data_IF_435194066610
#
_entry.id   IF_435194066610
#
_cell.length_a   1.000
_cell.length_b   1.000
_cell.length_c   1.000
_cell.angle_alpha   90.00
_cell.angle_beta   90.00
_cell.angle_gamma   90.00
#
_symmetry.space_group_name_H-M   'P 1'
#
loop_
_entity.id
_entity.type
_entity.pdbx_description
1 polymer ?
#
# COMPACT_ATOMS: atom_id res chain seq x y z
N UNK A 1 22.70 24.22 21.05
CA UNK A 1 21.13 23.92 20.67
C UNK A 1 21.75 23.10 19.18
N UNK A 2 21.27 22.33 19.14
CA UNK A 2 20.99 20.98 18.21
C UNK A 2 20.54 21.59 17.28
N UNK A 3 20.54 21.97 16.38
CA UNK A 3 19.53 21.80 14.59
C UNK A 3 19.48 20.18 14.63
N UNK A 4 18.01 20.10 15.35
CA UNK A 4 17.78 18.80 14.75
C UNK A 4 17.09 19.19 12.97
N UNK A 5 17.70 18.85 12.29
CA UNK A 5 17.49 18.66 10.74
C UNK A 5 16.34 17.41 10.94
N UNK A 6 15.02 17.89 11.53
CA UNK A 6 14.47 16.52 10.72
C UNK A 6 14.05 16.39 8.98
N UNK A 7 15.18 15.57 8.51
CA UNK A 7 15.29 15.26 7.13
C UNK A 7 13.42 14.79 7.05
N UNK A 8 12.50 15.84 6.83
CA UNK A 8 11.54 15.11 5.85
C UNK A 8 11.60 14.45 5.16
N UNK A 9 11.72 13.17 5.35
CA UNK A 9 11.85 12.19 4.05
C UNK A 9 11.14 12.61 2.93
N UNK A 10 11.38 12.66 1.58
CA UNK A 10 10.68 13.07 0.78
C UNK A 10 9.57 11.38 0.21
N UNK A 11 8.57 11.54 0.16
CA UNK A 11 7.45 10.77 0.18
C UNK A 11 7.78 10.24 -1.39
N UNK A 12 7.27 9.24 -1.61
CA UNK A 12 7.03 8.24 -3.06
C UNK A 12 8.20 8.10 -3.89
N UNK A 13 9.56 8.67 -3.78
CA UNK A 13 10.86 8.38 -4.06
C UNK A 13 11.15 6.92 -3.76
N UNK A 14 12.00 6.33 -4.68
CA UNK A 14 12.69 4.74 -4.76
C UNK A 14 14.38 4.56 -4.62
N UNK A 15 15.09 5.34 -3.85
CA UNK A 15 16.46 5.30 -3.95
C UNK A 15 17.20 4.20 -4.69
N UNK A 16 17.16 2.88 -3.66
CA UNK A 16 17.49 1.71 -3.64
C UNK A 16 17.24 0.88 -5.01
N UNK A 17 15.50 1.25 -5.59
CA UNK A 17 15.14 0.68 -6.92
C UNK A 17 15.77 1.73 -8.12
N UNK A 18 15.34 3.09 -8.16
CA UNK A 18 15.80 3.87 -9.37
C UNK A 18 17.81 3.63 -9.12
N UNK A 19 18.26 3.53 -8.47
CA UNK A 19 19.54 3.28 -8.50
C UNK A 19 19.95 2.03 -8.95
N UNK A 20 19.43 0.43 -8.54
CA UNK A 20 19.05 -0.44 -9.23
C UNK A 20 18.73 -0.25 -10.46
N UNK A 21 17.71 0.28 -11.21
CA UNK A 21 17.07 0.34 -12.61
C UNK A 21 18.74 1.00 -13.78
N UNK A 22 18.73 2.04 -12.98
CA UNK A 22 20.09 2.73 -13.72
C UNK A 22 21.32 1.70 -13.58
N UNK A 23 21.69 0.95 -12.99
CA UNK A 23 22.80 -0.22 -13.35
C UNK A 23 21.73 -1.24 -14.30
N UNK A 24 21.08 -1.75 -14.11
CA UNK A 24 20.20 -2.84 -14.43
C UNK A 24 20.22 -2.51 -16.53
N UNK A 25 19.95 -1.26 -16.62
CA UNK A 25 19.83 -0.68 -17.66
C UNK A 25 21.56 -0.32 -18.15
N UNK A 26 22.39 -0.43 -17.27
CA UNK A 26 23.38 -0.56 -17.77
C UNK A 26 23.89 -2.05 -17.85
N UNK A 27 23.17 -2.84 -17.63
CA UNK A 27 23.58 -4.46 -17.83
C UNK A 27 22.66 -5.20 -18.60
N UNK A 28 21.70 -4.64 -19.08
CA UNK A 28 21.09 -5.25 -19.98
C UNK A 28 19.97 -6.56 -19.34
N UNK A 29 19.47 -6.34 -18.13
CA UNK A 29 18.68 -7.44 -17.79
C UNK A 29 17.51 -7.41 -18.00
N UNK A 30 16.80 -8.89 -18.50
CA UNK A 30 15.26 -8.21 -18.52
C UNK A 30 14.12 -8.10 -16.84
N UNK A 31 13.39 -7.17 -17.25
CA UNK A 31 12.52 -6.89 -16.06
C UNK A 31 11.39 -7.37 -16.18
N UNK A 32 10.46 -7.63 -14.75
CA UNK A 32 9.29 -8.45 -15.03
C UNK A 32 8.37 -9.51 -14.50
N UNK A 33 9.35 -10.80 -14.30
CA UNK A 33 9.18 -12.18 -14.08
C UNK A 33 9.63 -12.44 -12.58
N UNK A 34 9.89 -11.74 -12.09
CA UNK A 34 10.59 -12.35 -10.88
C UNK A 34 10.17 -11.17 -9.57
N UNK A 35 9.88 -11.71 -8.35
CA UNK A 35 9.31 -11.23 -7.32
C UNK A 35 10.04 -9.90 -6.76
N UNK A 36 9.58 -8.79 -5.91
CA UNK A 36 9.80 -7.59 -5.53
C UNK A 36 11.25 -7.73 -4.98
N UNK A 37 12.32 -6.90 -5.36
CA UNK A 37 13.77 -6.59 -4.51
C UNK A 37 13.50 -5.31 -3.37
N UNK A 38 14.60 -5.79 -2.82
CA UNK A 38 14.52 -4.55 -1.62
C UNK A 38 14.29 -3.53 -1.88
N UNK A 39 13.64 -2.75 -1.43
CA UNK A 39 13.70 -0.92 -1.63
C UNK A 39 12.98 -1.15 -3.03
N UNK A 40 11.83 -1.68 -3.90
CA UNK A 40 10.82 -1.79 -4.80
C UNK A 40 9.79 -1.42 -4.42
N UNK A 41 9.47 -1.59 -2.72
CA UNK A 41 8.19 -1.17 -2.66
C UNK A 41 8.72 -0.37 -1.38
N UNK A 42 9.11 0.64 -0.97
CA UNK A 42 9.55 0.89 0.62
C UNK A 42 8.73 1.41 1.18
N UNK A 43 7.40 1.95 0.89
CA UNK A 43 6.32 2.18 1.84
C UNK A 43 5.42 0.86 2.04
N UNK A 44 5.44 -0.12 1.30
CA UNK A 44 4.94 -1.73 1.77
C UNK A 44 5.19 -1.73 3.23
N UNK A 45 3.73 -2.23 3.89
CA UNK A 45 3.99 -2.88 5.19
C UNK A 45 2.87 -3.94 5.38
N UNK A 46 2.97 -5.16 5.67
CA UNK A 46 2.46 -6.30 6.59
C UNK A 46 1.85 -6.02 7.78
N UNK A 47 0.63 -6.04 7.88
CA UNK A 47 -0.02 -6.58 8.81
C UNK A 47 0.38 -7.73 9.61
N UNK A 48 0.63 -8.13 10.78
CA UNK A 48 0.40 -9.34 11.61
C UNK A 48 -0.38 -8.98 12.66
N UNK A 49 -1.62 -9.97 12.71
CA UNK A 49 -2.60 -10.08 13.93
C UNK A 49 -1.96 -11.72 14.26
N UNK A 50 -1.85 -11.69 15.79
CA UNK A 50 -1.34 -12.29 16.73
C UNK A 50 -0.20 -12.90 16.11
N UNK A 51 0.55 -12.68 15.55
CA UNK A 51 2.04 -13.36 14.69
C UNK A 51 1.89 -13.88 13.14
N UNK A 52 0.40 -13.85 12.74
CA UNK A 52 -0.51 -14.51 11.62
C UNK A 52 -0.34 -13.02 10.50
N UNK A 53 0.03 -13.26 9.66
CA UNK A 53 -0.16 -12.04 8.03
C UNK A 53 -1.35 -12.04 7.77
N UNK A 54 -2.28 -10.85 7.94
CA UNK A 54 -3.34 -10.99 8.28
C UNK A 54 -4.18 -9.74 6.82
N UNK A 55 -3.38 -8.40 6.86
CA UNK A 55 -3.93 -7.29 6.01
C UNK A 55 -2.01 -6.58 5.14
N UNK A 56 -2.34 -5.92 4.01
CA UNK A 56 -1.29 -4.99 3.87
C UNK A 56 -1.75 -3.51 4.36
N UNK A 57 -0.63 -2.75 4.08
CA UNK A 57 -0.77 -1.01 4.89
C UNK A 57 0.25 -0.29 3.86
N UNK A 58 0.09 0.96 3.73
CA UNK A 58 1.18 1.30 3.40
C UNK A 58 1.46 3.10 4.25
N UNK A 59 3.08 3.01 4.47
CA UNK A 59 3.48 4.19 5.42
C UNK A 59 3.39 5.07 4.83
N UNK A 60 2.70 6.23 5.34
CA UNK A 60 2.50 7.76 5.13
C UNK A 60 3.27 8.97 5.73
N UNK A 61 3.53 8.09 6.75
CA UNK A 61 5.09 8.95 7.55
C UNK A 61 5.84 8.29 8.60
N UNK A 62 6.80 8.13 9.40
CA UNK A 62 7.26 8.00 10.15
C UNK A 62 6.46 7.04 11.34
N UNK A 63 5.68 7.48 11.28
CA UNK A 63 4.82 7.03 12.91
C UNK A 63 3.65 6.82 12.48
N UNK A 64 3.11 6.59 11.09
CA UNK A 64 1.91 6.56 10.45
C UNK A 64 1.85 5.40 9.24
N UNK A 65 1.01 4.72 9.21
CA UNK A 65 0.62 4.10 8.16
C UNK A 65 -1.03 3.94 7.98
N UNK A 66 -1.54 3.96 6.66
CA UNK A 66 -2.76 4.12 6.17
C UNK A 66 -3.37 2.54 5.42
N UNK A 67 -4.42 1.83 6.07
CA UNK A 67 -4.77 0.57 5.42
C UNK A 67 -6.33 0.92 5.67
N UNK A 68 -7.14 -0.39 5.87
CA UNK A 68 -8.64 -0.66 5.59
C UNK A 68 -9.18 -0.77 6.91
N UNK A 69 -10.09 -0.42 7.40
CA UNK A 69 -10.93 -0.98 8.59
C UNK A 69 -10.83 -2.17 9.05
N UNK A 70 -11.35 -2.48 7.48
CA UNK A 70 -11.80 -4.15 7.70
C UNK A 70 -11.57 -5.31 8.21
N UNK A 71 -9.62 -5.11 8.15
CA UNK A 71 -8.82 -5.57 8.44
C UNK A 71 -8.97 -5.75 10.22
N UNK A 72 -9.86 -5.04 10.83
CA UNK A 72 -9.49 -5.16 12.17
C UNK A 72 -10.91 -5.64 12.80
N UNK A 73 -11.96 -5.83 12.00
CA UNK A 73 -13.43 -6.07 12.19
C UNK A 73 -13.50 -7.26 13.14
N UNK A 74 -12.91 -8.56 13.01
CA UNK A 74 -13.05 -9.50 13.74
C UNK A 74 -12.14 -10.12 14.96
N UNK A 75 -11.41 -9.31 15.74
CA UNK A 75 -11.12 -9.38 17.16
C UNK A 75 -10.58 -7.97 17.72
N UNK A 76 -11.07 -7.66 18.93
CA UNK A 76 -10.22 -6.53 19.14
C UNK A 76 -9.51 -6.35 20.23
N UNK A 77 -9.14 -7.85 20.62
CA UNK A 77 -8.19 -8.13 21.72
C UNK A 77 -6.90 -8.32 20.77
N UNK A 78 -6.78 -8.52 19.59
CA UNK A 78 -5.27 -8.61 18.90
C UNK A 78 -4.61 -7.91 18.86
N UNK A 79 -3.18 -8.45 18.89
CA UNK A 79 -1.79 -7.80 18.95
C UNK A 79 -1.75 -7.54 17.33
N UNK A 80 -1.62 -6.33 17.05
CA UNK A 80 -1.19 -5.91 16.11
C UNK A 80 0.31 -5.47 15.98
N UNK A 81 1.03 -5.98 15.07
CA UNK A 81 2.14 -5.45 14.60
C UNK A 81 2.98 -5.10 13.41
N UNK A 82 3.57 -4.26 13.04
CA UNK A 82 3.74 -3.81 11.14
C UNK A 82 4.98 -4.37 11.26
N UNK A 83 5.52 -5.04 10.02
CA UNK A 83 6.81 -5.02 9.28
C UNK A 83 7.46 -4.26 8.54
N UNK A 84 7.99 -3.39 7.69
CA UNK A 84 8.11 -2.80 7.03
C UNK A 84 9.69 -2.73 6.41
N UNK A 85 9.75 -3.01 5.16
CA UNK A 85 11.30 -2.91 4.56
C UNK A 85 11.06 -4.24 4.29
N UNK A 86 10.41 -5.52 4.29
CA UNK A 86 10.13 -6.79 3.83
C UNK A 86 9.82 -6.83 2.49
N UNK A 87 10.54 -8.18 1.94
CA UNK A 87 9.78 -8.85 0.67
C UNK A 87 9.60 -10.43 0.90
N UNK A 88 9.81 -10.91 1.94
CA UNK A 88 9.60 -12.30 2.09
C UNK A 88 8.69 -12.17 3.69
N UNK A 89 6.96 -12.92 3.98
CA UNK A 89 6.79 -13.43 4.90
C UNK A 89 7.91 -14.19 5.90
N UNK A 90 8.31 -15.11 5.98
CA UNK A 90 8.58 -15.59 6.73
C UNK A 90 10.51 -15.46 6.75
N UNK A 91 10.69 -14.32 6.46
CA UNK A 91 12.24 -14.18 6.26
C UNK A 91 12.35 -12.89 6.90
N UNK A 92 13.48 -12.60 7.91
CA UNK A 92 14.06 -11.35 7.88
C UNK A 92 15.18 -10.49 7.05
N UNK A 93 15.19 -9.41 6.98
CA UNK A 93 16.60 -8.71 5.98
C UNK A 93 16.64 -7.43 6.82
N UNK A 94 17.80 -7.25 6.74
CA UNK A 94 18.65 -6.14 7.23
C UNK A 94 17.70 -4.94 7.66
N UNK A 95 16.73 -4.80 6.19
CA UNK A 95 16.00 -3.79 6.28
C UNK A 95 14.80 -3.31 6.65
N UNK A 96 14.47 -4.71 7.51
CA UNK A 96 13.32 -5.06 8.07
C UNK A 96 13.14 -4.44 9.27
N UNK A 97 12.09 -3.47 9.44
CA UNK A 97 11.41 -2.77 10.71
C UNK A 97 10.13 -3.34 11.21
N UNK A 98 10.29 -3.64 12.70
CA UNK A 98 9.05 -3.86 12.88
C UNK A 98 8.58 -3.14 14.03
N UNK A 99 7.16 -2.63 13.92
CA UNK A 99 6.68 -1.86 15.56
C UNK A 99 5.57 -2.23 15.51
N UNK A 100 5.23 -2.40 16.86
CA UNK A 100 3.51 -2.75 17.28
C UNK A 100 2.33 -1.98 17.04
N UNK A 101 1.29 -2.00 16.87
CA UNK A 101 0.32 -0.82 16.54
C UNK A 101 -0.50 -0.48 17.73
N UNK A 102 -0.21 0.80 18.41
CA UNK A 102 -1.27 1.41 19.61
C UNK A 102 -2.25 2.46 19.94
N UNK A 103 -2.33 2.59 18.40
CA UNK A 103 -3.24 3.16 18.15
C UNK A 103 -4.28 2.99 16.70
N UNK A 104 -5.19 3.15 16.50
CA UNK A 104 -6.80 3.44 15.08
C UNK A 104 -7.13 4.64 15.26
N UNK A 105 -6.92 5.35 13.95
CA UNK A 105 -8.24 6.40 13.63
C UNK A 105 -8.85 6.41 12.46
N UNK A 106 -10.17 5.64 12.76
CA UNK A 106 -10.91 5.78 11.36
C UNK A 106 -11.05 6.80 10.82
N UNK A 107 -11.31 7.14 9.58
CA UNK A 107 -11.95 7.98 8.75
C UNK A 107 -13.20 8.35 8.89
N UNK A 108 -13.89 9.66 9.12
CA UNK A 108 -15.06 9.94 9.41
C UNK A 108 -15.62 10.09 7.83
N UNK A 109 -14.81 10.14 7.09
CA UNK A 109 -15.33 10.50 5.67
C UNK A 109 -16.41 8.83 5.38
N UNK A 110 -17.29 9.15 4.45
CA UNK A 110 -17.77 7.62 3.57
C UNK A 110 -18.16 6.54 4.80
N UNK A 111 -18.13 5.39 4.23
CA UNK A 111 -18.20 4.91 5.19
C UNK A 111 -17.38 4.07 6.20
N UNK A 112 -16.02 5.12 6.73
CA UNK A 112 -15.65 4.62 7.41
C UNK A 112 -14.17 3.87 7.14
N UNK A 113 -14.41 3.15 5.85
CA UNK A 113 -13.59 2.38 5.54
C UNK A 113 -12.23 2.44 5.29
N UNK A 114 -11.21 3.13 5.10
CA UNK A 114 -10.00 3.76 5.65
C UNK A 114 -9.65 4.23 6.90
N UNK A 115 -8.65 3.66 7.41
CA UNK A 115 -8.40 3.79 8.90
C UNK A 115 -6.64 4.29 8.71
N UNK A 116 -6.26 5.12 9.56
CA UNK A 116 -4.85 5.37 10.07
C UNK A 116 -4.47 4.88 11.26
N UNK A 117 -3.06 4.17 11.52
CA UNK A 117 -3.03 3.27 12.41
C UNK A 117 -1.27 4.17 12.47
N UNK A 118 -1.37 4.01 14.45
CA UNK A 118 -0.16 4.61 14.79
C UNK A 118 0.71 3.18 15.26
N UNK A 119 1.82 3.95 14.82
CA UNK A 119 3.25 2.75 14.97
C UNK A 119 3.80 3.26 16.50
N UNK A 120 3.90 2.28 17.51
CA UNK A 120 4.57 2.65 18.59
C UNK A 120 6.33 3.27 18.82
N UNK A 121 6.71 2.65 17.79
CA UNK A 121 8.15 2.97 17.67
C UNK A 121 7.97 3.42 16.25
N UNK A 122 8.46 4.68 15.81
CA UNK A 122 9.10 5.55 14.42
C UNK A 122 9.74 4.81 13.90
N UNK A 123 9.49 4.99 12.42
CA UNK A 123 10.10 4.08 11.42
C UNK A 123 12.00 4.71 11.15
N UNK A 124 12.88 4.71 10.86
CA UNK A 124 13.75 5.06 10.78
C UNK A 124 14.31 4.70 9.15
N UNK A 125 13.82 6.22 8.66
CA UNK A 125 14.13 6.33 7.11
C UNK A 125 15.46 6.02 6.41
N UNK A 126 14.94 5.19 5.88
CA UNK A 126 16.46 4.54 4.82
C UNK A 126 16.06 4.42 3.04
N UNK A 127 16.92 4.14 2.40
CA UNK A 127 16.38 3.99 0.83
C UNK A 127 15.81 3.21 0.51
N UNK A 128 15.43 1.56 2.02
CA UNK A 128 14.63 0.87 1.47
C UNK A 128 13.18 1.22 2.25
N UNK A 129 13.24 1.68 3.32
CA UNK A 129 12.28 1.77 4.05
C UNK A 129 11.94 3.32 4.25
N UNK A 130 10.78 4.32 3.52
CA UNK A 130 10.51 6.04 3.21
C UNK A 130 8.71 5.69 2.93
N UNK A 131 8.24 6.64 2.93
CA UNK A 131 6.78 6.87 2.77
C UNK A 131 6.01 6.61 0.85
N UNK A 132 5.05 6.65 1.14
CA UNK A 132 3.93 6.93 -0.17
C UNK A 132 3.88 8.31 -0.13
N UNK A 133 3.17 9.43 -1.10
CA UNK A 133 2.51 10.11 -1.36
C UNK A 133 1.59 10.16 -1.16
N UNK A 134 0.62 11.09 -0.31
CA UNK A 134 -0.64 11.23 -0.33
C UNK A 134 -0.77 11.98 -1.80
N UNK A 135 -2.26 11.47 -1.71
CA UNK A 135 -2.24 12.48 -3.69
C UNK A 135 -2.45 14.24 -2.94
N UNK A 136 -2.20 15.27 -3.89
CA UNK A 136 -2.24 16.42 -3.63
C UNK A 136 -3.64 17.25 -4.07
N UNK A 137 -3.80 16.48 -5.18
CA UNK A 137 -5.45 16.80 -5.99
C UNK A 137 -6.28 15.59 -6.42
N UNK A 138 -7.37 16.01 -6.91
CA UNK A 138 -7.95 14.45 -7.77
C UNK A 138 -7.47 14.70 -9.01
N UNK A 139 -6.26 13.53 -9.25
CA UNK A 139 -6.00 13.60 -10.68
C UNK A 139 -7.29 12.69 -11.63
N UNK A 140 -6.36 12.86 -12.50
CA UNK A 140 -7.45 12.52 -13.91
C UNK A 140 -6.40 10.99 -14.06
N UNK A 141 -6.70 9.71 -14.01
CA UNK A 141 -6.21 8.54 -13.81
C UNK A 141 -6.28 7.67 -15.03
N UNK A 142 -6.32 8.40 -16.24
CA UNK A 142 -6.09 7.74 -17.07
C UNK A 142 -4.72 7.48 -18.41
N UNK A 143 -4.65 6.53 -18.59
CA UNK A 143 -2.73 6.36 -18.87
C UNK A 143 -2.12 6.76 -17.72
N UNK A 144 -2.05 6.65 -16.26
CA UNK A 144 -1.27 6.47 -15.38
C UNK A 144 -0.90 5.19 -15.32
N UNK A 145 0.36 4.74 -14.73
CA UNK A 145 1.21 3.82 -14.38
C UNK A 145 0.37 3.32 -13.13
N UNK A 146 -0.19 2.48 -12.99
CA UNK A 146 -0.64 2.29 -11.74
C UNK A 146 -0.27 0.66 -11.16
N UNK A 147 0.13 0.30 -10.18
CA UNK A 147 0.30 -0.78 -9.61
C UNK A 147 -0.49 -0.92 -8.22
N UNK A 148 -0.50 -2.62 -7.99
CA UNK A 148 -0.86 -2.63 -6.82
C UNK A 148 0.25 -3.94 -6.14
N UNK A 149 0.36 -4.95 -4.92
CA UNK A 149 1.18 -5.48 -4.21
C UNK A 149 0.37 -6.60 -3.78
N UNK A 150 1.00 -7.60 -4.19
CA UNK A 150 0.69 -9.34 -3.98
C UNK A 150 1.60 -10.25 -3.09
N UNK A 151 1.22 -11.14 -1.85
CA UNK A 151 2.09 -11.89 -1.89
C UNK A 151 2.03 -13.18 -2.12
N UNK A 152 3.09 -14.17 -2.64
CA UNK A 152 2.82 -15.44 -3.03
C UNK A 152 2.70 -16.48 -2.23
N UNK A 153 1.42 -16.91 -2.56
CA UNK A 153 1.07 -18.33 -1.44
C UNK A 153 2.51 -19.40 -1.56
N UNK A 154 3.24 -19.38 -2.46
CA UNK A 154 4.21 -20.51 -2.65
C UNK A 154 5.38 -19.87 -1.78
N UNK A 155 5.89 -19.00 -2.41
CA UNK A 155 7.23 -18.25 -2.47
C UNK A 155 7.07 -17.37 -0.92
N UNK A 156 6.27 -17.09 -0.37
CA UNK A 156 5.94 -16.10 1.21
C UNK A 156 6.81 -14.64 0.12
N UNK A 157 6.91 -14.64 -0.95
CA UNK A 157 7.51 -13.62 -1.82
C UNK A 157 6.34 -12.47 -2.47
N UNK A 158 6.97 -11.19 -2.10
CA UNK A 158 6.21 -10.06 -2.55
C UNK A 158 5.99 -9.69 -4.41
N UNK A 159 5.11 -9.65 -4.55
CA UNK A 159 4.99 -9.25 -6.45
C UNK A 159 4.55 -8.05 -6.75
N UNK A 160 4.96 -7.19 -7.40
CA UNK A 160 3.80 -6.40 -7.91
C UNK A 160 2.73 -6.69 -9.34
N UNK A 161 1.61 -5.85 -9.36
CA UNK A 161 1.08 -6.15 -10.43
C UNK A 161 0.59 -4.77 -11.02
N UNK A 162 0.92 -4.75 -12.01
CA UNK A 162 0.26 -3.83 -12.69
C UNK A 162 -1.17 -3.36 -13.23
N UNK A 163 -1.57 -2.57 -12.62
CA UNK A 163 -2.95 -2.27 -13.12
C UNK A 163 -3.03 -0.94 -14.29
N UNK A 164 -4.20 -1.67 -14.87
CA UNK A 164 -5.15 -0.28 -15.86
C UNK A 164 -6.07 0.11 -15.08
N UNK A 165 -6.57 1.36 -15.00
CA UNK A 165 -7.37 2.41 -14.36
C UNK A 165 -8.55 2.13 -15.53
N UNK A 166 -9.90 1.56 -15.19
CA UNK A 166 -11.42 1.73 -15.89
C UNK A 166 -11.84 2.43 -15.73
N UNK A 167 -11.82 3.47 -14.53
CA UNK A 167 -12.87 4.09 -14.50
C UNK A 167 -13.30 4.71 -12.88
N UNK A 168 -14.28 4.99 -12.53
CA UNK A 168 -14.52 5.23 -11.26
C UNK A 168 -16.04 4.39 -11.00
N UNK A 169 -16.74 4.36 -11.80
CA UNK A 169 -17.41 3.48 -11.78
C UNK A 169 -17.89 1.50 -12.07
N UNK A 170 -17.53 1.02 -10.93
CA UNK A 170 -16.88 -0.19 -10.52
C UNK A 170 -17.94 -1.13 -10.77
N UNK A 171 -17.98 -1.88 -11.56
CA UNK A 171 -19.49 -2.76 -12.20
C UNK A 171 -19.42 -4.05 -11.12
N UNK A 172 -20.65 -4.00 -10.23
CA UNK A 172 -20.69 -5.00 -9.20
C UNK A 172 -21.69 -5.70 -9.92
N UNK A 173 -21.19 -7.26 -9.64
CA UNK A 173 -21.82 -8.40 -10.05
C UNK A 173 -23.16 -8.55 -9.16
N UNK A 174 -22.96 -7.57 -7.52
CA UNK A 174 -24.21 -8.49 -7.03
C UNK A 174 -23.96 -7.22 -5.51
N UNK A 175 -24.49 -5.72 -5.77
CA UNK A 175 -25.28 -5.08 -5.14
C UNK A 175 -26.05 -3.86 -5.09
N UNK A 176 -27.38 -4.24 -4.92
CA UNK A 176 -28.62 -3.29 -5.35
C UNK A 176 -28.33 -1.94 -4.02
N UNK A 177 -27.60 -1.94 -4.11
CA UNK A 177 -28.14 -0.84 -2.63
C UNK A 177 -27.21 0.69 -3.16
N UNK A 178 -28.00 1.60 -3.50
CA UNK A 178 -27.57 2.81 -4.31
C UNK A 178 -26.87 3.78 -3.33
N UNK A 179 -26.43 3.23 -2.34
CA UNK A 179 -25.97 4.05 -0.77
C UNK A 179 -24.90 4.04 0.02
N UNK A 180 -23.93 4.06 -1.35
CA UNK A 180 -22.53 5.38 -0.84
C UNK A 180 -22.17 5.41 -2.51
N UNK A 181 -22.27 6.61 -3.26
CA UNK A 181 -21.22 7.08 -4.21
C UNK A 181 -19.90 7.51 -3.79
N UNK A 182 -18.92 6.37 -2.67
CA UNK A 182 -18.05 6.59 -2.56
C UNK A 182 -17.10 6.61 -3.75
N UNK A 183 -16.27 7.95 -4.28
CA UNK A 183 -15.39 7.67 -4.99
C UNK A 183 -14.47 6.78 -4.84
N UNK A 184 -14.86 5.21 -5.54
CA UNK A 184 -14.11 4.08 -5.62
C UNK A 184 -13.21 4.71 -6.95
N UNK A 185 -12.30 3.77 -7.05
CA UNK A 185 -11.03 3.53 -8.21
C UNK A 185 -11.05 2.43 -8.97
N UNK A 186 -11.23 2.02 -10.31
CA UNK A 186 -11.80 0.61 -10.46
C UNK A 186 -10.88 0.56 -11.17
N UNK A 187 -10.04 -0.79 -11.45
CA UNK A 187 -8.61 -0.91 -12.36
C UNK A 187 -8.76 -2.84 -12.45
N UNK A 188 -8.08 -3.31 -13.63
CA UNK A 188 -7.94 -4.47 -14.23
C UNK A 188 -6.38 -4.96 -14.25
N UNK A 189 -5.95 -5.93 -13.73
CA UNK A 189 -4.49 -6.34 -14.17
C UNK A 189 -4.27 -6.43 -15.90
N UNK A 190 -3.12 -5.22 -15.94
CA UNK A 190 -2.64 -5.11 -17.24
C UNK A 190 -2.37 -6.57 -18.04
N UNK A 191 -1.47 -7.47 -17.58
CA UNK A 191 -0.83 -8.07 -18.03
C UNK A 191 -1.23 -9.40 -17.07
N UNK A 192 -2.41 -10.35 -17.96
CA UNK A 192 -3.19 -11.10 -17.64
C UNK A 192 -1.95 -12.55 -18.02
N UNK A 193 -1.78 -13.00 -17.31
CA UNK A 193 -0.67 -14.51 -18.28
C UNK A 193 -1.74 -15.52 -17.86
N UNK A 194 -1.83 -15.71 -18.83
CA UNK A 194 -3.02 -17.46 -19.04
C UNK A 194 -2.75 -18.26 -17.97
N UNK A 195 -3.68 -18.55 -17.11
CA UNK A 195 -4.33 -19.70 -16.27
C UNK A 195 -3.54 -19.88 -15.31
N UNK A 196 -2.20 -20.64 -15.83
CA UNK A 196 -1.55 -21.56 -14.80
C UNK A 196 -0.94 -21.00 -14.25
N UNK A 197 -0.59 -19.50 -13.81
CA UNK A 197 0.66 -19.44 -12.75
C UNK A 197 0.60 -18.16 -11.99
N UNK A 198 -0.66 -17.76 -11.57
CA UNK A 198 -1.29 -17.01 -10.65
C UNK A 198 0.17 -17.19 -9.57
N UNK A 199 0.69 -16.57 -8.84
CA UNK A 199 1.52 -16.30 -8.15
C UNK A 199 1.05 -16.10 -6.65
N UNK A 200 0.05 -15.43 -6.78
CA UNK A 200 -0.41 -14.79 -5.01
C UNK A 200 -1.68 -14.30 -5.01
N UNK A 201 -2.06 -13.85 -3.80
CA UNK A 201 -2.85 -13.25 -3.08
C UNK A 201 -2.77 -11.89 -2.96
N UNK A 202 -3.73 -10.99 -3.62
CA UNK A 202 -3.93 -9.58 -2.83
C UNK A 202 -4.67 -9.24 -1.08
N UNK A 203 -4.19 -8.77 -0.53
CA UNK A 203 -5.19 -8.86 1.12
C UNK A 203 -5.98 -7.24 0.94
N UNK A 204 -6.65 -7.41 2.00
CA UNK A 204 -7.05 -6.67 2.34
C UNK A 204 -6.13 -5.15 3.16
N UNK A 205 -6.45 -3.85 2.84
CA UNK A 205 -5.58 -3.56 2.60
C UNK A 205 -4.58 -2.80 1.54
N UNK A 206 -4.22 -3.42 0.52
CA UNK A 206 -3.14 -3.31 -0.76
C UNK A 206 -3.63 -1.89 -1.22
N UNK A 207 -2.52 -1.46 -1.15
CA UNK A 207 -3.03 -0.22 -1.55
C UNK A 207 -2.56 0.01 -3.66
N UNK A 208 -3.62 0.34 -4.29
CA UNK A 208 -3.34 1.35 -5.35
C UNK A 208 -2.40 2.35 -5.26
N UNK A 209 -1.46 2.56 -5.80
CA UNK A 209 0.30 2.97 -6.17
C UNK A 209 0.41 3.75 -7.62
N UNK A 210 0.21 5.08 -7.90
CA UNK A 210 0.57 5.05 -8.89
C UNK A 210 1.41 6.15 -9.07
N UNK A 211 2.41 6.14 -10.13
CA UNK A 211 3.88 6.73 -10.47
C UNK A 211 3.37 8.15 -11.53
N UNK A 212 3.29 9.38 -10.73
CA UNK A 212 2.76 10.85 -11.50
C UNK A 212 4.11 11.56 -11.40
N UNK A 213 5.05 11.94 -12.21
CA UNK A 213 6.16 12.72 -12.45
C UNK A 213 7.07 12.62 -11.57
N UNK A 214 7.46 11.19 -11.77
CA UNK A 214 8.69 10.34 -10.96
C UNK A 214 8.34 10.05 -9.41
N UNK A 215 7.19 10.19 -8.69
CA UNK A 215 6.83 10.04 -7.23
C UNK A 215 5.82 9.46 -7.29
N UNK A 216 5.80 8.01 -6.45
CA UNK A 216 4.35 7.00 -6.32
C UNK A 216 3.78 7.77 -5.31
N UNK A 217 2.24 7.47 -5.64
CA UNK A 217 1.41 8.63 -4.79
C UNK A 217 0.32 6.98 -4.57
N UNK A 218 -0.25 7.05 -3.13
CA UNK A 218 -1.44 5.90 -2.90
C UNK A 218 -2.39 6.85 -2.85
N UNK A 219 -3.19 6.49 -4.39
CA UNK A 219 -4.40 7.03 -4.76
C UNK A 219 -5.83 6.25 -4.20
N UNK A 220 -5.53 4.52 -3.52
CA UNK A 220 -6.76 4.06 -3.01
C UNK A 220 -5.87 2.76 -2.34
N UNK A 221 -7.06 2.56 -1.39
CA UNK A 221 -6.99 1.19 -0.83
C UNK A 221 -7.96 0.00 -0.89
N UNK A 222 -7.74 -1.23 -0.80
CA UNK A 222 -8.22 -1.78 -0.95
C UNK A 222 -8.85 -2.53 0.37
N UNK A 223 -10.37 -3.00 0.44
CA UNK A 223 -11.63 -3.22 1.77
C UNK A 223 -11.60 -4.70 1.27
N UNK A 224 -11.06 -5.74 0.29
CA UNK A 224 -10.96 -6.56 -0.09
C UNK A 224 -10.32 -7.44 -0.51
N UNK A 225 -10.17 -8.83 0.40
CA UNK A 225 -9.58 -9.88 -0.49
C UNK A 225 -9.55 -10.49 -2.09
N UNK A 226 -8.45 -10.13 -2.92
CA UNK A 226 -8.71 -10.45 -4.44
C UNK A 226 -7.77 -12.12 -4.04
N UNK A 227 -8.44 -13.19 -4.56
CA UNK A 227 -7.90 -14.16 -4.80
C UNK A 227 -7.31 -14.96 -6.33
N UNK A 228 -6.33 -15.70 -6.45
CA UNK A 228 -6.56 -15.97 -7.76
C UNK A 228 -6.59 -17.22 -8.15
N UNK A 229 -6.97 -17.53 -9.32
CA UNK A 229 -6.66 -16.65 -10.50
C UNK A 229 -8.04 -15.95 -10.31
N UNK A 230 -7.49 -14.74 -10.81
CA UNK A 230 -8.48 -13.37 -10.98
C UNK A 230 -9.31 -12.75 -12.54
N UNK A 231 -8.63 -14.05 -13.55
CA UNK A 231 -8.50 -13.60 -14.64
C UNK A 231 -9.63 -12.51 -15.23
N UNK A 232 -9.63 -11.44 -15.22
CA UNK A 232 -10.55 -10.33 -15.60
C UNK A 232 -11.22 -9.16 -14.43
N UNK A 233 -10.89 -10.07 -13.52
CA UNK A 233 -12.07 -9.26 -12.74
C UNK A 233 -11.98 -7.97 -12.20
N UNK A 234 -12.42 -6.79 -11.98
CA UNK A 234 -12.69 -5.55 -11.78
C UNK A 234 -11.93 -5.58 -10.28
N UNK A 235 -10.73 -5.16 -9.75
CA UNK A 235 -10.51 -4.63 -8.40
C UNK A 235 -11.32 -3.01 -8.39
N UNK A 236 -11.79 -2.72 -6.79
CA UNK A 236 -11.89 -1.70 -6.48
C UNK A 236 -11.04 -1.07 -5.13
N UNK A 237 -10.99 0.34 -5.14
CA UNK A 237 -10.24 0.36 -4.16
C UNK A 237 -11.16 2.05 -3.41
N UNK A 238 -10.75 2.25 -2.49
CA UNK A 238 -11.20 3.30 -1.54
C UNK A 238 -10.58 4.43 -2.47
N UNK A 239 -10.65 5.85 -3.00
CA UNK A 239 -10.16 6.61 -3.09
C UNK A 239 -9.82 7.44 -2.30
N UNK A 240 -8.42 7.29 -1.52
CA UNK A 240 -8.02 8.29 -0.31
C UNK A 240 -8.13 9.73 -0.62
N UNK A 241 -8.06 11.15 -2.06
CA UNK A 241 -8.05 11.59 -2.27
C UNK A 241 -8.96 12.52 -0.59
N UNK A 242 -10.47 12.45 -0.63
CA UNK A 242 -11.08 13.04 -0.68
C UNK A 242 -11.01 12.82 1.37
N UNK A 243 -10.03 11.97 2.07
CA UNK A 243 -9.39 11.71 3.15
C UNK A 243 -8.28 12.54 3.38
N UNK A 244 -7.51 13.27 2.33
CA UNK A 244 -6.17 13.51 2.80
C UNK A 244 -6.40 14.75 3.79
N UNK A 245 -6.81 15.40 3.51
CA UNK A 245 -7.31 16.72 5.33
C UNK A 245 -7.53 16.13 6.41
N UNK A 246 -8.63 15.05 6.01
CA UNK A 246 -8.43 14.35 7.65
C UNK A 246 -7.07 13.90 8.12
N UNK A 247 -6.75 12.75 7.31
CA UNK A 247 -5.37 12.22 7.46
C UNK A 247 -4.02 13.40 7.90
N UNK A 248 -4.10 14.69 7.02
CA UNK A 248 -3.09 15.79 7.71
C UNK A 248 -3.63 16.39 9.11
N UNK A 249 -4.16 16.76 9.34
CA UNK A 249 -4.86 17.02 10.60
C UNK A 249 -4.47 16.18 11.65
N UNK A 250 -5.19 14.89 11.38
CA UNK A 250 -4.62 13.92 12.75
C UNK A 250 -3.12 13.47 13.06
N UNK A 251 -2.51 13.73 12.06
CA UNK A 251 -1.18 13.64 11.74
C UNK A 251 -0.57 14.54 12.41
N UNK A 252 -0.64 15.86 12.18
CA UNK A 252 -0.53 16.69 12.88
C UNK A 252 -0.91 17.47 15.00
N UNK A 253 -1.83 16.87 14.70
CA UNK A 253 -2.49 16.84 16.13
C UNK A 253 -2.00 16.15 17.16
N UNK A 254 -2.07 14.92 16.82
CA UNK A 254 -1.14 13.74 17.15
C UNK A 254 0.35 13.34 17.70
N UNK A 255 0.86 14.55 16.71
CA UNK A 255 2.66 15.00 16.98
C UNK A 255 2.63 15.75 18.22
N UNK A 256 2.58 15.93 18.90
CA UNK A 256 2.28 17.54 19.93
C UNK A 256 2.32 17.01 21.64
N UNK A 257 1.99 15.20 21.27
CA UNK A 257 1.95 14.29 22.71
C UNK A 257 3.10 12.88 22.66
#
# INVERSE_FOLDING_TARGET
MTLFFFFIAACGLRPAHSARVARSFALNLPEGKFGAVHGQWPWHVALFKNGEYACDATLISDDWILTSTTCFESDPHAVWTARIGIIRLSSKSPFDQESRITGMVKSPIGSGVLSILKLEQSINGSDYVRPSCLPSHNYSLAGIPCNTLRWSVRKNHLFEVKLTITGNDCIEESDNNSLSRQKSICAVESDVMEDEDCQGDEAEGSPLLCNINDKWYILGISSHKVTCPSSNKQRKYHHTFEHVQWIRHTLESLRIH
#
